data_IF_115864462243
#
_entry.id   IF_115864462243
#
_cell.length_a   1.000
_cell.length_b   1.000
_cell.length_c   1.000
_cell.angle_alpha   90.00
_cell.angle_beta   90.00
_cell.angle_gamma   90.00
#
_symmetry.space_group_name_H-M   'P 1'
#
loop_
_entity.id
_entity.type
_entity.pdbx_description
1 polymer ?
#
# COMPACT_ATOMS: atom_id res chain seq x y z
N UNK A 1 -7.48 15.80 -16.52
CA UNK A 1 -6.66 17.28 -17.13
C UNK A 1 -6.62 17.94 -16.20
N UNK A 2 -5.38 18.64 -16.03
CA UNK A 2 -5.12 19.72 -14.83
C UNK A 2 -6.33 20.50 -14.70
N UNK A 3 -6.74 20.96 -13.69
CA UNK A 3 -7.42 22.03 -13.73
C UNK A 3 -6.99 23.19 -13.67
N UNK A 4 -7.82 24.47 -14.55
CA UNK A 4 -7.12 25.38 -14.92
C UNK A 4 -7.37 26.32 -13.71
N UNK A 5 -6.48 26.52 -13.17
CA UNK A 5 -6.43 27.67 -11.81
C UNK A 5 -5.36 28.09 -11.48
N UNK A 6 -5.73 29.07 -10.09
CA UNK A 6 -4.35 29.86 -9.66
C UNK A 6 -4.29 29.33 -8.27
N UNK A 7 -2.73 28.81 -8.21
CA UNK A 7 -2.88 28.43 -6.49
C UNK A 7 -2.52 29.80 -5.88
N UNK A 8 -3.57 29.50 -4.42
CA UNK A 8 -3.25 30.51 -3.67
C UNK A 8 -2.30 30.21 -2.47
N UNK A 9 -2.31 29.11 -2.23
CA UNK A 9 -1.69 28.33 -1.34
C UNK A 9 -0.52 27.61 -1.86
N UNK A 10 0.64 26.74 -0.94
CA UNK A 10 1.17 25.53 -1.21
C UNK A 10 1.68 24.96 0.18
N UNK A 11 1.16 23.76 0.71
CA UNK A 11 1.49 23.13 1.94
C UNK A 11 2.38 21.98 1.97
N UNK A 12 2.84 21.19 2.83
CA UNK A 12 4.08 20.06 2.69
C UNK A 12 2.96 18.91 2.81
N UNK A 13 1.79 18.59 3.69
CA UNK A 13 1.20 18.34 4.10
C UNK A 13 -0.13 18.76 3.22
N UNK A 14 -0.96 17.03 3.14
CA UNK A 14 -1.94 17.01 2.85
C UNK A 14 -3.61 17.41 3.65
N UNK A 15 -3.19 17.19 5.24
CA UNK A 15 -3.81 17.55 6.08
C UNK A 15 -4.17 18.87 6.23
N UNK A 16 -2.72 19.66 6.00
CA UNK A 16 -3.17 21.50 5.93
C UNK A 16 -3.82 22.20 4.87
N UNK A 17 -3.44 21.45 3.77
CA UNK A 17 -4.22 21.72 2.37
C UNK A 17 -5.52 21.90 2.40
N UNK A 18 -6.00 20.50 3.40
CA UNK A 18 -6.92 20.50 3.73
C UNK A 18 -7.87 21.33 4.76
N UNK A 19 -7.29 21.19 5.78
CA UNK A 19 -7.43 22.78 7.02
C UNK A 19 -7.54 23.85 5.95
N UNK A 20 -6.95 24.63 4.86
CA UNK A 20 -7.03 25.86 4.00
C UNK A 20 -7.92 25.54 3.43
N UNK A 21 -8.71 24.74 2.89
CA UNK A 21 -10.09 24.19 2.39
C UNK A 21 -11.38 24.04 3.08
N UNK A 22 -11.04 23.64 4.18
CA UNK A 22 -12.10 24.17 5.28
C UNK A 22 -12.48 25.45 5.90
N UNK A 23 -10.96 26.53 5.79
CA UNK A 23 -11.16 27.60 6.36
C UNK A 23 -11.98 28.43 5.29
N UNK A 24 -11.73 27.98 3.88
CA UNK A 24 -12.73 28.69 2.81
C UNK A 24 -13.95 28.23 2.55
N UNK A 25 -14.54 27.41 3.29
CA UNK A 25 -15.46 26.53 3.15
C UNK A 25 -16.52 27.36 4.28
N UNK A 26 -16.04 27.63 5.29
CA UNK A 26 -16.49 28.26 6.58
C UNK A 26 -16.80 29.76 6.33
N UNK A 27 -16.19 30.55 5.03
CA UNK A 27 -16.29 31.58 4.82
C UNK A 27 -16.92 31.76 3.43
N UNK A 28 -18.24 30.90 3.78
CA UNK A 28 -19.04 30.03 2.47
C UNK A 28 -18.42 30.70 1.00
N UNK A 29 -17.11 30.35 0.76
CA UNK A 29 -16.17 30.63 -0.74
C UNK A 29 -17.11 29.16 -1.01
N UNK A 30 -16.70 28.63 -2.76
CA UNK A 30 -18.05 28.02 -3.66
C UNK A 30 -16.14 26.64 -3.83
N UNK A 31 -16.97 25.58 -2.60
CA UNK A 31 -15.54 25.04 -2.40
C UNK A 31 -15.54 23.53 -4.23
N UNK A 32 -16.64 24.00 -4.71
CA UNK A 32 -16.48 22.96 -6.07
C UNK A 32 -15.75 23.78 -6.95
N UNK A 33 -15.01 24.94 -6.64
CA UNK A 33 -14.23 25.59 -7.49
C UNK A 33 -12.92 25.38 -6.96
N UNK A 34 -12.02 24.91 -5.78
CA UNK A 34 -11.64 24.39 -5.17
C UNK A 34 -10.38 23.40 -5.47
N UNK A 35 -9.55 22.96 -5.78
CA UNK A 35 -8.77 21.67 -6.42
C UNK A 35 -7.35 21.58 -5.04
N UNK A 36 -7.05 20.16 -4.68
CA UNK A 36 -5.98 20.06 -3.94
C UNK A 36 -5.34 19.59 -5.35
N UNK A 37 -3.77 20.18 -5.26
CA UNK A 37 -2.85 19.60 -6.30
C UNK A 37 -1.85 19.12 -5.60
N UNK A 38 -1.12 18.02 -5.60
CA UNK A 38 0.01 17.77 -5.55
C UNK A 38 1.08 17.74 -6.47
N UNK A 39 1.86 18.51 -6.27
CA UNK A 39 3.01 19.03 -6.82
C UNK A 39 4.62 18.09 -6.70
N UNK A 40 5.21 17.76 -7.65
CA UNK A 40 6.74 17.04 -7.39
C UNK A 40 6.30 15.93 -7.23
N UNK A 41 5.76 15.53 -7.75
CA UNK A 41 5.13 14.09 -7.40
C UNK A 41 6.70 13.18 -7.71
N UNK A 42 7.15 12.51 -6.82
CA UNK A 42 8.23 11.68 -6.73
C UNK A 42 7.81 10.11 -6.16
N UNK A 43 8.68 9.40 -7.28
CA UNK A 43 8.27 7.85 -7.04
C UNK A 43 9.06 7.10 -6.46
N UNK A 44 8.93 7.08 -5.41
CA UNK A 44 9.24 6.59 -4.61
C UNK A 44 9.64 4.66 -4.88
N UNK A 45 10.82 4.36 -4.81
CA UNK A 45 11.09 2.56 -5.27
C UNK A 45 11.28 2.10 -3.33
N UNK A 46 10.02 1.65 -2.56
CA UNK A 46 10.59 1.19 -1.23
C UNK A 46 11.09 -0.22 -1.12
N UNK A 47 12.22 -0.29 -1.20
CA UNK A 47 12.92 -1.99 -1.00
C UNK A 47 12.35 -2.38 0.63
N UNK A 48 11.42 -3.52 0.41
CA UNK A 48 10.63 -3.83 1.83
C UNK A 48 11.38 -5.09 2.14
N UNK A 49 12.24 -4.94 1.91
CA UNK A 49 13.36 -6.31 2.10
C UNK A 49 13.98 -7.47 0.96
N UNK A 50 14.80 -8.12 1.39
CA UNK A 50 15.55 -9.33 0.96
C UNK A 50 14.43 -11.04 1.18
N UNK A 51 13.85 -11.10 -0.18
CA UNK A 51 13.31 -12.32 0.03
C UNK A 51 14.21 -13.58 -0.19
N UNK A 52 14.28 -13.98 1.25
CA UNK A 52 14.94 -15.19 1.73
C UNK A 52 14.37 -16.46 1.30
N UNK A 53 15.22 -17.41 0.62
CA UNK A 53 14.91 -18.87 0.42
C UNK A 53 14.46 -19.13 1.63
N UNK A 54 14.81 -19.22 3.01
CA UNK A 54 14.15 -19.92 3.91
C UNK A 54 12.73 -19.20 4.18
N UNK A 55 12.39 -18.07 3.74
CA UNK A 55 10.70 -17.58 3.64
C UNK A 55 10.09 -18.47 3.06
N UNK A 56 10.45 -18.70 1.37
CA UNK A 56 9.97 -19.39 1.04
C UNK A 56 9.73 -21.00 1.31
N UNK A 57 10.82 -21.34 1.64
CA UNK A 57 11.06 -22.44 1.88
C UNK A 57 9.91 -23.02 3.06
N UNK A 58 9.60 -22.37 4.05
CA UNK A 58 8.90 -22.16 5.24
C UNK A 58 7.51 -22.04 5.28
N UNK A 59 6.98 -21.11 4.18
CA UNK A 59 6.02 -20.75 3.56
C UNK A 59 5.26 -22.33 2.65
N UNK A 60 6.28 -22.48 1.93
CA UNK A 60 5.94 -24.26 1.77
C UNK A 60 5.73 -25.29 2.16
N UNK A 61 6.18 -24.95 3.30
CA UNK A 61 6.44 -26.51 3.91
C UNK A 61 4.68 -26.60 4.77
N UNK A 62 4.15 -25.56 5.26
CA UNK A 62 3.00 -24.84 5.60
C UNK A 62 2.12 -24.95 4.84
N UNK A 63 2.50 -24.52 3.74
CA UNK A 63 1.43 -25.25 2.50
C UNK A 63 1.13 -26.58 1.76
N UNK A 64 2.23 -27.04 2.15
CA UNK A 64 2.17 -28.59 1.96
C UNK A 64 2.04 -29.94 3.06
N UNK A 65 2.35 -29.00 4.60
CA UNK A 65 1.88 -30.02 5.54
C UNK A 65 0.11 -29.83 5.19
N UNK A 66 -0.45 -28.59 5.29
CA UNK A 66 -1.73 -28.50 5.56
C UNK A 66 -2.49 -29.29 4.40
N UNK A 67 -1.85 -29.47 3.02
CA UNK A 67 -2.61 -30.50 2.24
C UNK A 67 -1.93 -32.17 2.42
N UNK A 68 -0.90 -32.35 2.99
CA UNK A 68 -0.27 -33.65 3.31
C UNK A 68 -1.56 -33.50 4.89
N UNK A 69 -1.95 -33.31 5.39
CA UNK A 69 -2.75 -33.28 6.54
C UNK A 69 -4.18 -33.32 6.17
N UNK A 70 -4.72 -32.73 4.94
CA UNK A 70 -6.14 -33.14 4.42
C UNK A 70 -5.63 -34.11 3.81
N UNK A 71 -5.07 -34.59 2.71
CA UNK A 71 -5.23 -36.18 2.52
C UNK A 71 -5.52 -37.17 3.44
N UNK A 72 -4.32 -37.40 4.49
CA UNK A 72 -4.09 -38.07 5.53
C UNK A 72 -5.36 -37.75 6.13
N UNK A 73 -6.19 -37.19 6.59
CA UNK A 73 -7.39 -37.41 6.99
C UNK A 73 -8.61 -37.78 6.31
N UNK A 74 -8.51 -37.50 5.10
CA UNK A 74 -9.02 -37.99 3.88
C UNK A 74 -9.35 -39.55 4.47
N UNK A 75 -7.97 -40.05 4.12
CA UNK A 75 -7.59 -41.49 3.74
C UNK A 75 -7.90 -42.18 5.38
N UNK A 76 -8.19 -41.89 6.15
CA UNK A 76 -9.26 -42.42 7.49
C UNK A 76 -10.48 -42.42 7.28
N UNK A 77 -11.19 -41.47 6.56
CA UNK A 77 -12.40 -41.62 6.34
C UNK A 77 -12.72 -42.58 5.05
N UNK A 78 -11.80 -42.74 4.27
CA UNK A 78 -12.18 -43.85 3.01
C UNK A 78 -11.54 -44.94 3.55
N UNK A 79 -10.54 -45.03 4.55
CA UNK A 79 -9.76 -46.62 4.50
C UNK A 79 -9.81 -46.99 6.30
N UNK A 80 -10.41 -47.04 7.07
CA UNK A 80 -10.62 -47.35 8.66
C UNK A 80 -9.52 -48.04 9.13
N UNK A 81 -8.86 -49.03 8.11
CA UNK A 81 -7.60 -49.68 8.18
C UNK A 81 -6.50 -48.86 8.79
N UNK A 82 -6.62 -47.05 8.56
CA UNK A 82 -5.55 -46.33 8.17
C UNK A 82 -4.90 -45.50 9.51
N UNK A 83 -4.15 -45.89 10.44
CA UNK A 83 -3.75 -45.69 11.38
C UNK A 83 -2.94 -44.15 11.65
N UNK A 84 -2.82 -43.11 12.77
CA UNK A 84 -2.72 -42.21 12.41
C UNK A 84 -1.17 -41.60 12.28
N UNK A 85 -0.19 -42.99 12.00
CA UNK A 85 0.74 -42.81 11.68
C UNK A 85 1.44 -42.70 10.48
N UNK A 86 -0.19 -43.23 9.68
CA UNK A 86 -0.04 -42.86 8.01
C UNK A 86 -0.51 -41.05 7.91
N UNK A 87 -0.94 -40.72 8.67
CA UNK A 87 -1.24 -39.11 8.71
C UNK A 87 -0.15 -38.19 8.93
N UNK A 88 0.54 -38.50 9.81
CA UNK A 88 2.07 -38.02 10.59
C UNK A 88 2.95 -38.77 9.41
N UNK A 89 2.87 -39.64 8.64
CA UNK A 89 3.85 -39.20 7.29
C UNK A 89 3.10 -38.82 6.00
N UNK A 90 1.99 -38.53 5.90
CA UNK A 90 1.57 -37.44 5.11
C UNK A 90 1.73 -36.05 4.90
N UNK A 91 1.74 -36.02 6.36
CA UNK A 91 1.88 -34.43 6.58
C UNK A 91 3.26 -34.31 6.50
N UNK A 92 4.53 -35.04 7.01
CA UNK A 92 5.73 -34.83 6.84
C UNK A 92 6.11 -34.96 4.91
N UNK A 93 5.54 -35.69 4.02
CA UNK A 93 5.81 -35.88 2.98
C UNK A 93 5.21 -34.69 2.06
N UNK A 94 3.63 -34.71 2.38
CA UNK A 94 3.57 -32.81 1.72
C UNK A 94 4.22 -31.65 1.99
N UNK A 95 5.01 -31.90 3.55
CA UNK A 95 6.31 -30.38 3.76
C UNK A 95 6.97 -30.74 2.98
N UNK A 96 7.30 -31.75 3.06
CA UNK A 96 8.52 -31.74 2.19
C UNK A 96 8.50 -31.78 0.69
N UNK A 97 7.74 -32.32 -0.28
CA UNK A 97 7.29 -31.66 -1.19
C UNK A 97 6.78 -30.11 -1.23
N UNK A 98 5.60 -29.57 -0.35
CA UNK A 98 5.65 -28.79 -0.73
C UNK A 98 6.86 -27.09 -0.75
N UNK A 99 7.90 -27.98 0.21
CA UNK A 99 9.23 -26.83 0.17
C UNK A 99 9.81 -27.00 -0.93
N UNK A 100 10.38 -28.28 -1.05
CA UNK A 100 10.56 -28.14 -2.13
C UNK A 100 10.38 -27.49 -4.10
N UNK A 101 8.62 -28.15 -4.12
CA UNK A 101 8.13 -27.33 -4.93
C UNK A 101 8.11 -25.86 -5.23
N UNK A 102 7.72 -24.87 -3.98
CA UNK A 102 7.60 -23.90 -3.52
C UNK A 102 9.00 -23.14 -4.10
N UNK A 103 10.38 -24.05 -3.68
CA UNK A 103 11.46 -23.46 -4.17
C UNK A 103 11.86 -23.89 -5.72
N UNK A 104 11.32 -24.93 -5.76
CA UNK A 104 11.88 -24.48 -7.35
C UNK A 104 10.96 -23.60 -8.03
N UNK A 105 9.44 -23.39 -8.04
CA UNK A 105 8.55 -22.59 -8.26
C UNK A 105 9.16 -21.39 -8.47
N UNK A 106 9.99 -20.97 -7.27
CA UNK A 106 10.45 -19.63 -6.88
C UNK A 106 11.67 -19.59 -7.84
N UNK A 107 12.57 -20.75 -7.75
CA UNK A 107 13.73 -20.67 -8.60
C UNK A 107 13.17 -20.15 -10.52
N UNK A 108 12.00 -21.06 -10.66
CA UNK A 108 11.97 -20.72 -11.94
C UNK A 108 10.87 -19.21 -12.48
N UNK A 109 10.19 -19.16 -11.33
CA UNK A 109 9.95 -17.62 -11.25
C UNK A 109 10.61 -16.47 -10.94
N UNK A 110 11.75 -16.68 -10.37
CA UNK A 110 12.43 -15.65 -10.40
C UNK A 110 12.97 -15.09 -11.88
N UNK A 111 12.51 -14.23 -12.15
CA UNK A 111 12.90 -13.00 -13.09
C UNK A 111 13.45 -12.25 -12.30
N UNK A 112 14.77 -12.30 -12.54
CA UNK A 112 15.86 -11.22 -12.62
C UNK A 112 15.48 -10.00 -12.02
N UNK A 113 14.59 -9.75 -10.65
CA UNK A 113 14.82 -8.37 -9.95
C UNK A 113 14.66 -8.99 -8.80
N UNK A 114 15.80 -8.76 -8.09
CA UNK A 114 15.77 -8.75 -6.50
C UNK A 114 15.50 -8.37 -5.31
N UNK A 115 14.22 -7.74 -5.95
CA UNK A 115 13.43 -6.40 -4.96
C UNK A 115 11.98 -6.58 -5.40
N UNK A 116 11.19 -6.70 -4.80
CA UNK A 116 9.70 -6.66 -4.28
C UNK A 116 9.42 -5.50 -4.33
N UNK A 117 8.99 -4.33 -5.39
CA UNK A 117 9.26 -3.15 -5.71
C UNK A 117 7.59 -2.84 -5.87
N UNK A 118 6.96 -2.28 -4.49
CA UNK A 118 6.02 -1.03 -4.52
C UNK A 118 6.30 -0.34 -4.52
N UNK A 119 5.57 0.07 -6.90
CA UNK A 119 5.64 1.86 -6.70
C UNK A 119 4.89 2.28 -6.00
N UNK A 120 5.18 3.87 -5.27
CA UNK A 120 4.44 4.79 -4.26
C UNK A 120 4.85 6.19 -4.96
N UNK A 121 3.52 6.33 -5.35
CA UNK A 121 3.88 8.11 -5.92
C UNK A 121 3.74 8.68 -4.77
N UNK A 122 4.08 9.55 -4.48
CA UNK A 122 4.61 9.85 -2.94
C UNK A 122 4.12 12.03 -3.82
N UNK A 123 3.24 12.88 -3.20
CA UNK A 123 3.42 14.55 -3.78
C UNK A 123 4.26 14.95 -2.86
N UNK A 124 5.30 15.95 -2.68
CA UNK A 124 6.14 17.24 -2.11
C UNK A 124 6.00 17.75 -1.54
N UNK A 125 4.40 18.32 -2.27
CA UNK A 125 3.67 19.36 -1.57
C UNK A 125 2.60 19.36 -2.29
N UNK A 126 1.76 20.52 -1.64
CA UNK A 126 -0.03 20.40 -1.80
C UNK A 126 -0.67 21.74 -2.11
N UNK A 127 -0.48 22.00 -3.04
CA UNK A 127 -1.03 23.71 -3.55
C UNK A 127 -2.54 23.30 -3.70
N UNK A 128 -3.29 24.46 -3.18
CA UNK A 128 -4.81 24.74 -2.98
C UNK A 128 -4.72 25.86 -4.16
N UNK A 129 -5.77 24.98 -5.11
CA UNK A 129 -5.44 25.92 -6.92
C UNK A 129 -7.67 25.96 -6.75
N UNK A 130 -7.44 27.55 -7.12
CA UNK A 130 -8.91 28.07 -7.67
C UNK A 130 -9.03 28.09 -8.57
N UNK A 131 -10.39 28.97 -9.02
CA UNK A 131 -10.48 29.74 -10.64
C UNK A 131 -10.30 31.08 -10.43
N UNK A 132 -9.32 31.60 -11.30
CA UNK A 132 -8.94 32.91 -11.17
C UNK A 132 -9.35 33.57 -11.05
N UNK A 133 -10.65 34.05 -10.85
CA UNK A 133 -11.73 34.71 -10.75
C UNK A 133 -11.99 34.66 -9.17
N UNK A 134 -11.82 33.97 -8.43
CA UNK A 134 -11.85 33.70 -6.83
C UNK A 134 -10.81 34.34 -6.74
N UNK A 135 -9.44 34.01 -6.84
CA UNK A 135 -7.95 33.87 -6.14
C UNK A 135 -8.09 34.49 -5.43
N UNK A 136 -7.89 36.58 -5.66
CA UNK A 136 -7.99 37.38 -4.42
C UNK A 136 -8.71 37.40 -3.44
N UNK A 137 -10.24 36.53 -3.92
CA UNK A 137 -10.67 36.95 -2.18
C UNK A 137 -10.38 35.70 -2.01
N UNK A 138 -9.78 34.20 -2.29
CA UNK A 138 -9.75 33.15 -1.51
C UNK A 138 -8.36 33.18 -0.77
N UNK A 139 -7.15 34.17 -1.30
CA UNK A 139 -6.34 34.78 -0.69
C UNK A 139 -6.49 35.67 0.29
N UNK A 140 -7.14 36.82 0.39
CA UNK A 140 -7.85 37.68 1.20
C UNK A 140 -8.46 36.86 2.32
N UNK A 141 -9.34 35.92 2.47
CA UNK A 141 -9.63 34.77 3.61
C UNK A 141 -8.58 33.97 4.20
N UNK A 142 -7.68 33.57 3.25
CA UNK A 142 -6.71 32.75 3.92
C UNK A 142 -5.91 33.78 4.47
N UNK A 143 -5.34 35.17 4.41
CA UNK A 143 -4.72 35.70 4.93
C UNK A 143 -5.45 36.29 6.14
N UNK A 144 -6.64 36.22 6.41
CA UNK A 144 -7.46 37.34 7.50
C UNK A 144 -7.51 35.86 8.46
N UNK A 145 -7.56 34.33 8.37
CA UNK A 145 -7.64 33.29 9.31
C UNK A 145 -5.91 33.03 9.00
N UNK A 146 -5.19 33.39 9.66
CA UNK A 146 -3.80 33.44 10.25
C UNK A 146 -3.39 31.58 10.65
N UNK A 147 -2.95 31.09 9.02
CA UNK A 147 -3.07 29.73 10.05
C UNK A 147 -1.59 29.61 9.46
N UNK A 148 -1.10 29.32 11.01
CA UNK A 148 -0.54 27.91 11.77
C UNK A 148 0.74 27.78 10.99
N UNK A 149 1.34 29.03 10.15
CA UNK A 149 3.15 28.92 9.36
C UNK A 149 4.10 28.74 10.57
N UNK A 150 3.77 28.36 11.81
CA UNK A 150 4.75 28.51 13.13
C UNK A 150 5.28 27.74 14.12
N UNK A 151 4.32 26.08 13.41
CA UNK A 151 4.11 25.08 14.65
C UNK A 151 5.49 24.25 13.91
N UNK A 152 6.68 24.24 13.38
CA UNK A 152 7.10 23.76 13.64
C UNK A 152 8.90 23.81 13.48
N UNK A 153 9.18 24.71 14.21
CA UNK A 153 10.56 25.00 14.68
C UNK A 153 10.75 23.34 15.57
#
# INVERSE_FOLDING_TARGET
>A
MIPRGETVASFESYKQAQSAVDTLAQADFPVKQISIVGDGLKSVERVTGRLSYGRTAGAGALSGAWLGLFFGLLLIIINPAANITFVGAAVLIGAAFGMMFSVVSYALNRRRRDFTSVMQVIATSYAVTVAPELANRARNLLDASPQQQQQQQ
#
